data_IF_758094838232
#
_entry.id   IF_758094838232
#
_cell.length_a   1.000
_cell.length_b   1.000
_cell.length_c   1.000
_cell.angle_alpha   90.00
_cell.angle_beta   90.00
_cell.angle_gamma   90.00
#
_symmetry.space_group_name_H-M   'P 1'
#
loop_
_entity.id
_entity.type
_entity.pdbx_description
1 polymer ?
#
# COMPACT_ATOMS: atom_id res chain seq x y z
N UNK A 1 29.03 -46.01 -7.22
CA UNK A 1 28.04 -45.02 -6.02
C UNK A 1 28.11 -43.28 -6.53
N UNK A 2 26.99 -43.61 -7.24
CA UNK A 2 27.20 -41.79 -7.76
C UNK A 2 25.43 -41.28 -6.96
N UNK A 3 25.75 -40.69 -6.10
CA UNK A 3 24.90 -39.66 -5.10
C UNK A 3 24.25 -39.06 -5.85
N UNK A 4 22.81 -38.91 -6.52
CA UNK A 4 22.56 -37.34 -7.44
C UNK A 4 21.40 -36.58 -6.63
N UNK A 5 22.27 -35.62 -6.40
CA UNK A 5 21.53 -34.33 -5.99
C UNK A 5 20.04 -33.97 -6.58
N UNK A 6 18.85 -33.53 -5.43
CA UNK A 6 17.50 -33.29 -5.67
C UNK A 6 17.50 -32.33 -6.84
N UNK A 7 17.03 -32.13 -7.69
CA UNK A 7 16.69 -30.96 -8.53
C UNK A 7 15.16 -30.50 -7.88
N UNK A 8 14.62 -29.72 -7.76
CA UNK A 8 13.53 -28.75 -7.83
C UNK A 8 12.36 -28.89 -8.72
N UNK A 9 11.48 -29.93 -7.64
CA UNK A 9 10.51 -30.46 -8.54
C UNK A 9 9.77 -29.30 -9.12
N UNK A 10 9.47 -29.37 -10.76
CA UNK A 10 8.34 -28.62 -11.49
C UNK A 10 7.54 -28.41 -10.59
N UNK A 11 6.98 -27.17 -10.31
CA UNK A 11 5.80 -26.22 -10.02
C UNK A 11 4.39 -27.42 -10.12
N UNK A 12 4.05 -28.07 -9.69
CA UNK A 12 2.42 -28.36 -9.56
C UNK A 12 1.59 -27.60 -10.34
N UNK A 13 0.56 -27.38 -11.56
CA UNK A 13 -0.24 -26.78 -12.05
C UNK A 13 -1.53 -26.99 -10.46
N UNK A 14 -2.27 -26.23 -10.24
CA UNK A 14 -3.12 -26.38 -9.48
C UNK A 14 -4.27 -26.52 -10.26
N UNK A 15 -4.91 -28.13 -10.17
CA UNK A 15 -6.12 -28.42 -10.18
C UNK A 15 -7.22 -27.06 -10.37
N UNK A 16 -7.84 -27.19 -12.15
CA UNK A 16 -9.11 -26.04 -12.24
C UNK A 16 -9.95 -26.99 -11.32
N UNK A 17 -10.80 -26.60 -10.57
CA UNK A 17 -11.87 -27.20 -9.83
C UNK A 17 -13.19 -27.27 -11.13
N UNK A 18 -13.52 -28.26 -11.18
CA UNK A 18 -14.31 -28.92 -12.17
C UNK A 18 -15.68 -28.49 -12.08
N UNK A 19 -15.86 -27.73 -13.04
CA UNK A 19 -17.43 -26.45 -12.68
C UNK A 19 -17.06 -25.11 -13.20
N UNK A 20 -18.16 -24.24 -13.84
CA UNK A 20 -18.00 -23.45 -13.62
C UNK A 20 -17.84 -22.43 -12.04
N UNK A 21 -16.95 -21.75 -12.07
CA UNK A 21 -17.11 -21.17 -10.90
C UNK A 21 -18.00 -19.94 -10.85
N UNK A 22 -18.95 -20.03 -9.99
CA UNK A 22 -19.65 -19.40 -9.72
C UNK A 22 -19.57 -18.77 -8.13
N UNK A 23 -18.73 -17.80 -8.39
CA UNK A 23 -18.43 -16.56 -7.52
C UNK A 23 -19.79 -16.84 -6.17
N UNK A 24 -19.78 -16.75 -5.06
CA UNK A 24 -20.79 -16.46 -4.02
C UNK A 24 -21.29 -15.04 -4.19
N UNK A 25 -22.54 -14.50 -4.14
CA UNK A 25 -23.42 -13.45 -4.62
C UNK A 25 -22.32 -12.21 -3.61
N UNK A 26 -21.57 -10.78 -4.10
CA UNK A 26 -21.21 -10.06 -3.27
C UNK A 26 -22.39 -9.08 -2.72
N UNK A 27 -23.71 -8.87 -3.26
CA UNK A 27 -24.70 -8.43 -2.37
C UNK A 27 -25.66 -9.70 -2.12
N UNK A 28 -26.09 -9.55 -1.45
CA UNK A 28 -27.65 -10.13 -0.62
C UNK A 28 -28.64 -9.62 0.35
N UNK A 29 -29.62 -9.18 -0.80
CA UNK A 29 -30.87 -8.68 -0.39
C UNK A 29 -31.96 -9.76 0.27
N UNK A 30 -32.08 -10.15 1.27
CA UNK A 30 -33.13 -10.92 1.76
C UNK A 30 -34.77 -10.52 0.81
N UNK A 31 -35.73 -11.70 0.34
CA UNK A 31 -36.28 -11.43 -0.31
C UNK A 31 -37.39 -10.83 0.46
N UNK A 32 -37.66 -11.15 2.06
CA UNK A 32 -38.68 -11.06 3.11
C UNK A 32 -38.11 -10.11 3.78
N UNK A 33 -37.98 -8.82 3.70
CA UNK A 33 -37.45 -7.69 4.66
C UNK A 33 -36.44 -7.62 6.14
N UNK A 34 -35.76 -9.11 5.65
CA UNK A 34 -34.31 -8.95 6.04
C UNK A 34 -33.13 -8.12 5.53
N UNK A 35 -32.11 -7.59 6.47
CA UNK A 35 -31.04 -6.62 6.35
C UNK A 35 -30.43 -7.62 5.48
N UNK A 36 -29.70 -6.85 4.83
CA UNK A 36 -28.34 -7.03 3.52
C UNK A 36 -27.32 -7.65 4.37
N UNK A 37 -26.71 -8.67 3.68
CA UNK A 37 -25.06 -8.59 3.99
C UNK A 37 -24.27 -8.14 2.28
N UNK A 38 -23.01 -7.77 2.75
CA UNK A 38 -22.24 -7.50 1.49
C UNK A 38 -21.02 -8.30 1.79
N UNK A 39 -20.51 -9.30 0.63
CA UNK A 39 -19.44 -10.40 1.08
C UNK A 39 -18.16 -9.65 0.37
N UNK A 40 -17.08 -9.51 0.57
CA UNK A 40 -16.17 -9.11 0.15
C UNK A 40 -14.67 -10.30 0.01
N UNK A 41 -13.94 -10.12 -1.32
CA UNK A 41 -12.98 -11.02 -1.28
C UNK A 41 -12.12 -10.03 -1.69
N UNK A 42 -10.87 -9.98 -1.23
CA UNK A 42 -10.08 -9.00 -1.53
C UNK A 42 -8.77 -9.58 -2.50
N UNK A 43 -7.55 -9.30 -3.52
CA UNK A 43 -6.88 -9.48 -4.42
C UNK A 43 -5.91 -10.57 -3.64
N UNK A 44 -5.70 -10.30 -1.79
CA UNK A 44 -4.99 -11.18 -1.29
C UNK A 44 -5.71 -12.91 -0.93
N UNK A 45 -6.77 -12.76 -1.14
CA UNK A 45 -7.90 -14.19 -0.94
C UNK A 45 -8.42 -13.55 0.50
N UNK A 46 -7.84 -12.23 1.52
CA UNK A 46 -8.41 -11.80 2.67
C UNK A 46 -10.25 -11.69 2.58
N UNK A 47 -11.04 -12.39 3.29
CA UNK A 47 -12.52 -12.12 2.91
C UNK A 47 -12.93 -11.20 4.03
N UNK A 48 -14.33 -10.70 4.08
CA UNK A 48 -14.40 -9.74 4.83
C UNK A 48 -16.63 -9.87 4.64
N UNK A 49 -16.99 -10.09 5.87
CA UNK A 49 -18.65 -10.15 5.82
C UNK A 49 -19.29 -8.85 6.12
N UNK A 50 -19.57 -7.52 5.59
CA UNK A 50 -20.66 -6.82 6.48
C UNK A 50 -21.71 -7.02 6.42
N UNK A 51 -22.39 -7.02 7.47
CA UNK A 51 -23.68 -7.68 7.81
C UNK A 51 -24.73 -6.00 8.57
N UNK A 52 -25.40 -5.48 7.44
CA UNK A 52 -26.25 -4.24 8.01
C UNK A 52 -27.25 -4.74 8.88
N UNK A 53 -27.51 -5.74 9.56
CA UNK A 53 -28.79 -6.31 10.34
C UNK A 53 -28.12 -5.78 11.78
N UNK A 54 -26.33 -5.31 11.57
CA UNK A 54 -26.20 -4.83 12.99
C UNK A 54 -26.18 -3.19 13.79
N UNK A 55 -26.75 -2.67 12.23
CA UNK A 55 -26.76 -0.81 12.46
C UNK A 55 -27.76 -0.63 12.73
N UNK A 56 -28.07 0.44 13.38
CA UNK A 56 -29.43 1.52 13.35
C UNK A 56 -29.95 1.98 11.78
N UNK A 57 -30.89 2.59 12.16
CA UNK A 57 -32.06 2.83 10.43
C UNK A 57 -32.23 1.57 9.93
N UNK A 58 -33.17 0.59 9.65
CA UNK A 58 -33.16 -0.04 9.31
C UNK A 58 -33.31 0.16 7.29
N UNK A 59 -34.78 1.19 7.29
CA UNK A 59 -34.53 1.80 6.19
C UNK A 59 -33.75 2.30 4.92
N UNK A 60 -32.61 2.32 5.79
CA UNK A 60 -31.54 2.68 4.65
C UNK A 60 -30.44 1.88 4.45
N UNK A 61 -31.03 0.94 4.93
CA UNK A 61 -29.94 -0.48 4.81
C UNK A 61 -29.84 -1.16 3.24
N UNK A 62 -30.68 -1.36 2.97
CA UNK A 62 -30.66 -1.71 1.18
C UNK A 62 -29.80 -0.68 -0.14
N UNK A 63 -30.33 0.43 0.27
CA UNK A 63 -29.37 1.84 -0.49
C UNK A 63 -27.80 1.36 -0.37
N UNK A 64 -27.50 1.76 1.48
CA UNK A 64 -26.43 1.74 1.28
C UNK A 64 -25.41 0.53 1.29
N UNK A 65 -25.83 -0.67 1.53
CA UNK A 65 -25.64 -2.00 1.07
C UNK A 65 -25.23 -2.42 -0.31
N UNK A 66 -25.99 -1.53 -1.47
CA UNK A 66 -25.55 -1.26 -3.10
C UNK A 66 -25.00 -0.65 -2.95
N UNK A 67 -24.62 0.79 -2.46
CA UNK A 67 -23.72 1.49 -3.17
C UNK A 67 -22.39 0.90 -2.50
N UNK A 68 -22.37 0.26 -1.15
CA UNK A 68 -21.29 -0.69 -0.73
C UNK A 68 -20.77 -1.57 -1.47
N UNK A 69 -21.86 -2.43 -2.13
CA UNK A 69 -21.22 -3.53 -2.85
C UNK A 69 -20.75 -2.71 -4.24
N UNK A 70 -21.22 -1.95 -5.34
CA UNK A 70 -20.74 -1.26 -6.22
C UNK A 70 -19.18 -0.88 -5.69
N UNK A 71 -19.11 -0.39 -4.91
CA UNK A 71 -17.47 0.11 -4.26
C UNK A 71 -16.41 -0.77 -4.37
N UNK A 72 -17.05 -1.89 -3.65
CA UNK A 72 -15.75 -2.93 -3.59
C UNK A 72 -16.21 -4.22 -3.95
N UNK A 73 -16.98 -4.10 -4.92
CA UNK A 73 -17.54 -5.40 -6.35
C UNK A 73 -16.45 -5.09 -7.26
N UNK A 74 -16.22 -6.06 -8.42
CA UNK A 74 -15.41 -6.07 -9.61
C UNK A 74 -15.33 -4.56 -10.54
N UNK A 75 -16.21 -3.78 -10.20
CA UNK A 75 -16.44 -2.45 -11.19
C UNK A 75 -15.57 -1.57 -9.87
N UNK A 76 -15.53 -1.96 -8.92
CA UNK A 76 -15.04 -1.10 -7.75
C UNK A 76 -13.82 -0.46 -7.62
N UNK A 77 -13.24 0.59 -7.10
CA UNK A 77 -11.83 0.86 -6.29
C UNK A 77 -11.11 0.39 -5.59
N UNK A 78 -11.97 -0.28 -4.86
CA UNK A 78 -11.48 -0.77 -3.38
C UNK A 78 -11.39 -2.27 -3.55
N UNK A 79 -9.73 -2.81 -3.76
CA UNK A 79 -9.52 -4.08 -3.37
C UNK A 79 -8.68 -4.47 -2.44
N UNK A 80 -8.53 -3.79 -1.58
CA UNK A 80 -8.53 -4.72 -0.36
C UNK A 80 -8.85 -4.50 0.64
N UNK A 81 -8.88 -5.54 1.63
CA UNK A 81 -9.81 -6.02 2.77
C UNK A 81 -9.92 -4.94 3.75
N UNK A 82 -8.44 -4.21 3.81
CA UNK A 82 -8.42 -2.38 4.75
C UNK A 82 -8.89 -1.52 4.47
N UNK A 83 -9.20 -1.32 2.99
CA UNK A 83 -10.26 -0.17 2.23
C UNK A 83 -12.08 -0.44 1.90
N UNK A 84 -12.01 -2.03 2.02
CA UNK A 84 -13.24 -2.04 2.26
C UNK A 84 -14.10 -2.30 3.70
N UNK A 85 -12.96 -2.41 4.72
CA UNK A 85 -13.02 -2.11 5.82
C UNK A 85 -13.39 -0.84 5.89
N UNK A 86 -12.44 0.11 5.84
CA UNK A 86 -13.11 1.58 5.92
C UNK A 86 -13.73 2.32 5.26
N UNK A 87 -14.26 1.66 4.33
CA UNK A 87 -15.43 2.31 3.45
C UNK A 87 -16.96 1.62 4.53
N UNK A 88 -16.87 0.63 5.51
CA UNK A 88 -18.27 -0.04 6.31
C UNK A 88 -17.47 0.84 7.42
N UNK A 89 -16.56 1.39 8.24
CA UNK A 89 -16.28 1.88 9.32
C UNK A 89 -17.20 3.28 9.30
N UNK A 90 -17.06 3.67 8.10
CA UNK A 90 -17.59 4.98 7.61
C UNK A 90 -19.20 4.96 7.72
N UNK A 91 -19.76 4.18 6.98
CA UNK A 91 -21.10 3.85 7.44
C UNK A 91 -21.35 3.55 8.77
N UNK A 92 -21.14 2.70 9.55
CA UNK A 92 -21.25 2.44 11.07
C UNK A 92 -21.44 3.52 11.38
N UNK A 93 -20.38 4.54 11.62
CA UNK A 93 -20.38 5.93 12.33
C UNK A 93 -21.65 6.82 11.69
N UNK A 94 -21.56 6.93 9.98
CA UNK A 94 -22.45 7.70 9.76
C UNK A 94 -23.79 7.76 10.62
N UNK A 95 -24.37 6.13 10.51
CA UNK A 95 -25.49 5.53 11.28
C UNK A 95 -25.96 5.83 12.91
N UNK A 96 -24.43 5.66 13.43
CA UNK A 96 -24.48 6.09 14.73
C UNK A 96 -24.84 7.24 14.91
N UNK A 97 -24.20 8.31 13.75
CA UNK A 97 -24.29 9.79 14.25
C UNK A 97 -25.97 9.99 14.37
N UNK A 98 -26.78 9.45 13.04
CA UNK A 98 -27.61 9.62 13.00
C UNK A 98 -29.03 9.14 13.35
N UNK A 99 -28.69 8.00 13.88
CA UNK A 99 -29.50 7.05 15.29
C UNK A 99 -29.95 8.09 16.61
N UNK A 100 -28.87 9.08 16.48
CA UNK A 100 -28.76 9.98 17.79
C UNK A 100 -29.69 11.33 17.61
N UNK A 101 -30.01 11.75 16.88
CA UNK A 101 -30.69 12.61 16.07
C UNK A 101 -32.39 12.41 16.98
N UNK A 102 -32.96 14.13 16.88
CA UNK A 102 -34.34 13.98 17.43
C UNK A 102 -35.49 13.10 16.62
N UNK A 103 -34.77 13.35 15.59
CA UNK A 103 -35.66 12.80 14.34
C UNK A 103 -34.78 12.02 13.09
N UNK A 104 -34.30 11.18 13.47
CA UNK A 104 -33.78 10.21 12.44
C UNK A 104 -33.87 9.88 11.12
N UNK A 105 -33.77 10.32 9.84
CA UNK A 105 -33.88 9.66 8.57
C UNK A 105 -34.42 8.37 8.11
N UNK A 106 -35.53 7.60 8.12
CA UNK A 106 -35.75 6.78 7.99
C UNK A 106 -35.59 6.09 6.26
N UNK A 107 -35.11 6.95 5.45
CA UNK A 107 -34.92 6.36 4.12
C UNK A 107 -33.99 7.70 3.50
N UNK A 108 -33.33 7.12 1.95
CA UNK A 108 -32.59 7.74 1.59
C UNK A 108 -33.12 8.85 1.00
N UNK A 109 -34.25 9.34 0.83
CA UNK A 109 -35.34 10.39 0.65
C UNK A 109 -35.14 11.66 2.03
N UNK A 110 -34.87 11.37 2.91
CA UNK A 110 -34.99 11.86 3.97
C UNK A 110 -33.79 12.22 4.84
N UNK A 111 -32.68 11.85 3.48
CA UNK A 111 -31.23 12.37 3.74
C UNK A 111 -31.11 14.14 3.43
N UNK A 112 -30.41 15.02 4.21
CA UNK A 112 -30.48 15.87 3.88
C UNK A 112 -28.83 16.63 3.91
N UNK A 113 -28.42 17.97 3.54
CA UNK A 113 -27.13 18.53 4.00
C UNK A 113 -26.33 18.89 5.14
N UNK A 114 -27.95 18.82 6.26
CA UNK A 114 -27.47 19.16 7.68
C UNK A 114 -27.12 17.39 8.15
N UNK A 115 -27.73 16.33 7.64
CA UNK A 115 -26.97 15.08 8.58
C UNK A 115 -25.30 15.03 7.83
N UNK A 116 -25.02 15.49 6.67
CA UNK A 116 -23.11 14.96 6.42
C UNK A 116 -22.94 16.25 7.21
N UNK A 117 -23.11 17.30 7.66
CA UNK A 117 -22.80 18.32 8.54
C UNK A 117 -22.97 17.92 9.78
N UNK A 118 -23.31 16.99 10.16
CA UNK A 118 -23.66 16.74 11.46
C UNK A 118 -22.85 15.43 11.94
N UNK A 119 -22.56 14.79 11.03
CA UNK A 119 -21.60 13.51 10.94
C UNK A 119 -19.96 14.22 10.84
N UNK A 120 -19.78 15.35 10.35
CA UNK A 120 -18.64 16.42 10.37
C UNK A 120 -18.41 16.75 11.22
N UNK A 121 -19.00 17.23 12.32
CA UNK A 121 -19.16 18.18 13.29
C UNK A 121 -18.98 16.88 14.65
N UNK A 122 -19.46 15.71 14.47
CA UNK A 122 -18.78 14.84 15.38
C UNK A 122 -17.64 14.06 14.92
N UNK A 123 -17.00 14.22 13.65
CA UNK A 123 -15.58 13.91 13.77
C UNK A 123 -15.07 14.88 14.22
N UNK A 124 -14.89 15.77 14.15
CA UNK A 124 -14.08 16.93 14.69
C UNK A 124 -13.81 17.07 16.12
N UNK A 125 -14.91 16.74 16.69
CA UNK A 125 -14.71 16.27 18.13
C UNK A 125 -14.07 15.28 18.41
N UNK A 126 -13.82 14.01 17.74
CA UNK A 126 -13.18 13.07 18.34
C UNK A 126 -11.67 13.04 17.08
N UNK A 127 -11.08 13.49 16.74
CA UNK A 127 -9.71 13.60 15.55
C UNK A 127 -9.85 14.92 14.70
N UNK A 128 -8.53 15.27 14.51
CA UNK A 128 -7.99 16.42 13.92
C UNK A 128 -8.67 16.64 12.53
N UNK A 129 -8.77 18.06 12.26
CA UNK A 129 -9.49 18.78 11.10
C UNK A 129 -9.36 18.43 9.98
N UNK A 130 -7.92 17.83 9.48
CA UNK A 130 -7.34 17.22 8.38
C UNK A 130 -8.29 15.00 8.28
N UNK A 131 -7.95 14.60 9.44
CA UNK A 131 -8.73 13.53 9.29
C UNK A 131 -10.43 13.31 9.48
N UNK A 132 -10.66 14.58 9.80
CA UNK A 132 -12.55 14.80 9.85
C UNK A 132 -13.10 15.04 8.04
N UNK A 133 -11.73 15.42 7.65
CA UNK A 133 -12.15 16.31 6.23
C UNK A 133 -12.11 14.60 5.30
N UNK A 134 -10.98 13.75 5.91
CA UNK A 134 -10.72 12.78 4.67
C UNK A 134 -12.11 11.83 5.10
N UNK A 135 -13.32 11.78 6.11
CA UNK A 135 -13.68 10.37 6.27
C UNK A 135 -15.36 11.50 6.06
N UNK A 136 -14.91 12.78 6.05
CA UNK A 136 -16.75 13.45 5.38
C UNK A 136 -16.81 12.98 3.76
N UNK A 137 -15.01 13.17 3.21
CA UNK A 137 -14.68 12.64 1.89
C UNK A 137 -15.20 11.66 1.44
N UNK A 138 -14.75 10.48 2.30
CA UNK A 138 -14.99 9.30 1.68
C UNK A 138 -16.94 8.78 2.10
N UNK A 139 -17.52 9.56 3.14
CA UNK A 139 -18.72 9.52 2.76
C UNK A 139 -19.25 9.93 1.62
N UNK A 140 -19.56 10.73 1.46
CA UNK A 140 -19.60 11.64 0.33
C UNK A 140 -19.50 11.21 -0.94
N UNK A 141 -18.40 10.45 -1.51
CA UNK A 141 -18.56 9.33 -2.68
C UNK A 141 -19.08 8.19 -2.22
N UNK A 142 -19.17 7.68 -1.16
CA UNK A 142 -20.74 6.67 -1.14
C UNK A 142 -22.10 6.94 -1.15
N UNK A 143 -22.25 8.43 -0.59
CA UNK A 143 -23.61 9.28 -1.02
C UNK A 143 -23.76 9.40 -2.55
N UNK A 144 -22.49 9.35 -3.79
CA UNK A 144 -23.11 9.73 -4.86
C UNK A 144 -23.05 8.33 -4.72
N UNK A 145 -22.76 7.45 -4.93
CA UNK A 145 -22.86 6.00 -5.45
C UNK A 145 -24.31 5.34 -4.87
N UNK A 146 -25.17 6.14 -4.22
CA UNK A 146 -26.09 5.77 -3.98
C UNK A 146 -26.96 5.02 -5.26
N UNK A 147 -27.98 4.34 -4.65
CA UNK A 147 -28.54 3.67 -5.95
C UNK A 147 -29.43 4.80 -6.05
N UNK A 148 -30.48 5.31 -7.75
CA UNK A 148 -31.70 5.91 -8.07
C UNK A 148 -31.10 7.50 -7.28
N UNK A 149 -30.16 8.07 -7.55
CA UNK A 149 -29.08 9.38 -6.95
C UNK A 149 -30.55 10.55 -6.72
N UNK A 150 -31.85 10.57 -7.65
CA UNK A 150 -33.12 11.16 -7.86
C UNK A 150 -33.65 11.35 -6.79
N UNK A 151 -33.82 10.30 -6.12
CA UNK A 151 -34.33 9.81 -4.83
C UNK A 151 -33.89 10.75 -3.50
N UNK A 152 -32.76 11.50 -3.82
CA UNK A 152 -32.21 11.67 -2.26
C UNK A 152 -32.96 13.47 -3.12
N UNK A 153 -32.63 14.30 -1.95
CA UNK A 153 -33.21 15.63 -1.93
C UNK A 153 -32.22 16.44 -2.52
N UNK A 154 -33.02 17.55 -3.61
CA UNK A 154 -32.25 18.29 -5.06
C UNK A 154 -31.20 19.53 -3.95
N UNK A 155 -31.55 19.53 -2.79
CA UNK A 155 -30.07 20.10 -2.01
C UNK A 155 -29.16 19.64 -1.86
N UNK A 156 -29.19 18.28 -0.85
CA UNK A 156 -28.15 17.37 -0.88
C UNK A 156 -27.34 16.79 -2.20
N UNK A 157 -28.31 16.50 -3.27
CA UNK A 157 -27.58 16.35 -4.32
C UNK A 157 -26.59 17.10 -5.08
N UNK A 158 -27.24 18.45 -4.88
CA UNK A 158 -26.67 19.50 -5.18
C UNK A 158 -25.49 19.52 -4.57
N UNK A 159 -25.18 19.26 -3.61
CA UNK A 159 -24.03 19.41 -2.39
C UNK A 159 -23.01 18.30 -2.51
N UNK A 160 -23.57 17.17 -2.74
CA UNK A 160 -22.61 15.79 -3.64
C UNK A 160 -22.09 16.23 -4.92
N UNK A 161 -22.66 17.17 -5.49
CA UNK A 161 -21.88 17.29 -7.00
C UNK A 161 -21.04 18.91 -6.90
N UNK A 162 -20.95 19.28 -5.51
CA UNK A 162 -20.22 20.52 -5.62
C UNK A 162 -18.71 20.69 -5.40
N UNK A 163 -17.74 21.09 -6.73
CA UNK A 163 -16.47 21.00 -6.31
C UNK A 163 -16.02 21.67 -5.03
N UNK A 164 -14.81 20.87 -4.46
CA UNK A 164 -14.18 21.32 -3.12
C UNK A 164 -15.11 20.75 -1.75
N UNK A 165 -16.28 20.57 -1.71
CA UNK A 165 -17.29 19.56 -0.88
C UNK A 165 -17.03 18.13 -1.50
N UNK A 166 -16.27 17.17 -1.90
CA UNK A 166 -16.13 16.11 -1.49
C UNK A 166 -15.08 15.04 -2.35
N UNK A 167 -14.85 15.82 -4.02
CA UNK A 167 -14.01 14.90 -4.82
C UNK A 167 -12.74 16.42 -5.79
N UNK A 168 -11.90 16.30 -5.28
CA UNK A 168 -10.74 17.38 -5.69
C UNK A 168 -10.87 18.47 -4.92
N UNK A 169 -10.67 18.45 -4.11
CA UNK A 169 -9.08 19.37 -3.32
C UNK A 169 -8.67 18.59 -3.84
N UNK A 170 -7.74 18.96 -5.29
CA UNK A 170 -6.52 18.18 -5.30
C UNK A 170 -5.73 19.22 -4.01
N UNK A 171 -5.73 18.46 -3.12
CA UNK A 171 -4.11 18.52 -2.25
C UNK A 171 -3.06 18.79 -3.48
N UNK A 172 -2.63 20.29 -3.60
CA UNK A 172 -1.70 20.73 -5.01
C UNK A 172 -0.82 19.58 -4.86
N UNK A 173 -1.11 18.80 -5.64
CA UNK A 173 -0.18 17.66 -6.06
C UNK A 173 1.07 17.77 -5.43
N UNK A 174 2.01 17.16 -4.17
CA UNK A 174 3.13 17.64 -3.56
C UNK A 174 3.97 18.62 -4.87
N UNK A 175 4.17 19.69 -4.79
CA UNK A 175 4.60 20.64 -6.04
C UNK A 175 5.84 19.68 -6.37
N UNK A 176 5.85 18.90 -7.25
CA UNK A 176 6.99 18.33 -7.91
C UNK A 176 8.15 18.84 -7.82
N UNK A 177 9.22 18.23 -7.23
CA UNK A 177 10.88 18.83 -7.18
C UNK A 177 10.84 19.91 -8.01
N UNK A 178 11.18 21.35 -7.06
CA UNK A 178 11.65 22.45 -8.14
C UNK A 178 13.13 21.82 -9.38
N UNK A 179 13.24 22.54 -9.76
CA UNK A 179 14.24 22.35 -10.73
C UNK A 179 15.74 22.29 -9.56
N UNK A 180 15.85 23.29 -9.15
CA UNK A 180 16.68 23.25 -7.74
C UNK A 180 16.52 21.94 -7.13
N UNK A 181 15.56 21.26 -6.65
CA UNK A 181 15.81 20.41 -5.64
C UNK A 181 16.04 19.02 -5.89
N UNK A 182 15.55 19.29 -7.77
CA UNK A 182 16.03 17.91 -8.65
C UNK A 182 17.01 17.49 -9.11
N UNK A 183 17.65 18.97 -9.10
CA UNK A 183 19.02 18.99 -9.54
C UNK A 183 20.14 18.50 -7.99
N UNK A 184 19.69 18.78 -7.07
CA UNK A 184 20.21 18.45 -5.63
C UNK A 184 20.10 16.77 -5.14
N UNK A 185 18.60 16.29 -5.96
CA UNK A 185 18.59 15.21 -5.62
C UNK A 185 19.32 14.17 -6.40
N UNK A 186 19.28 14.46 -7.92
CA UNK A 186 20.35 14.21 -8.73
C UNK A 186 21.67 14.26 -8.92
N UNK A 187 22.39 15.15 -8.25
CA UNK A 187 23.77 15.54 -8.08
C UNK A 187 23.92 14.58 -6.48
N UNK A 188 23.17 14.57 -5.90
CA UNK A 188 23.33 13.66 -4.45
C UNK A 188 23.22 12.32 -4.86
N UNK A 189 22.09 11.31 -5.80
CA UNK A 189 21.83 10.31 -6.02
C UNK A 189 23.22 10.30 -7.30
N UNK A 190 23.93 11.07 -8.12
CA UNK A 190 25.05 10.31 -8.88
C UNK A 190 25.64 10.32 -7.97
N UNK A 191 26.25 11.47 -7.41
CA UNK A 191 27.63 10.94 -6.21
C UNK A 191 27.66 9.33 -5.92
N UNK A 192 26.68 9.26 -4.93
CA UNK A 192 26.19 7.92 -4.49
C UNK A 192 26.74 6.66 -5.55
N UNK A 193 25.98 6.91 -6.41
CA UNK A 193 26.01 5.59 -7.35
C UNK A 193 28.11 6.12 -8.18
N UNK A 194 28.56 6.91 -7.54
CA UNK A 194 30.31 7.06 -7.97
C UNK A 194 30.88 6.86 -6.67
N UNK A 195 30.30 6.74 -5.41
CA UNK A 195 30.96 6.09 -4.53
C UNK A 195 31.10 4.57 -4.61
N UNK A 196 29.61 3.86 -4.90
CA UNK A 196 29.50 2.50 -4.94
C UNK A 196 29.99 2.00 -6.27
N UNK A 197 29.96 2.96 -7.06
CA UNK A 197 30.83 1.55 -8.37
C UNK A 197 32.65 1.99 -8.02
N UNK A 198 33.45 3.01 -7.27
CA UNK A 198 34.21 3.31 -6.95
C UNK A 198 34.73 1.92 -5.98
N UNK A 199 33.61 2.17 -4.78
CA UNK A 199 34.15 0.49 -3.85
C UNK A 199 33.73 -0.41 -4.27
N UNK A 200 33.59 -1.02 -5.79
CA UNK A 200 33.18 -1.80 -6.30
C UNK A 200 34.50 -2.13 -6.72
N UNK A 201 34.67 -1.34 -7.92
CA UNK A 201 35.56 -1.55 -8.77
C UNK A 201 37.40 -1.44 -7.49
N UNK A 202 37.47 -0.74 -6.47
CA UNK A 202 38.42 -0.96 -5.80
C UNK A 202 38.50 -2.59 -5.10
N UNK A 203 37.73 -2.83 -4.93
CA UNK A 203 36.88 -4.03 -4.04
C UNK A 203 37.83 -5.39 -5.36
N UNK A 204 37.12 -5.39 -6.59
CA UNK A 204 37.01 -6.03 -7.66
C UNK A 204 38.72 -6.52 -7.98
N UNK A 205 39.42 -5.13 -7.92
CA UNK A 205 41.11 -4.61 -7.89
C UNK A 205 42.09 -5.41 -6.97
N UNK A 206 41.53 -5.11 -6.03
CA UNK A 206 41.98 -6.25 -4.70
C UNK A 206 42.18 -7.73 -4.41
N UNK A 207 40.46 -7.88 -4.81
CA UNK A 207 40.80 -9.46 -5.57
C UNK A 207 41.57 -9.72 -6.58
N UNK A 208 41.43 -9.27 -7.59
CA UNK A 208 41.99 -9.56 -8.75
C UNK A 208 43.63 -10.20 -8.48
N UNK A 209 44.47 -8.62 -7.42
CA UNK A 209 45.61 -9.03 -7.14
C UNK A 209 45.87 -9.69 -6.24
N UNK A 210 45.06 -10.16 -5.19
CA UNK A 210 44.79 -11.31 -4.32
C UNK A 210 44.95 -12.51 -5.14
N UNK A 211 44.42 -12.69 -5.86
CA UNK A 211 44.23 -14.21 -6.95
C UNK A 211 45.54 -14.35 -7.40
N UNK A 212 45.85 -13.64 -8.44
CA UNK A 212 47.12 -13.72 -8.94
C UNK A 212 48.62 -13.53 -8.36
N UNK A 213 48.82 -12.81 -7.08
CA UNK A 213 50.33 -12.93 -5.70
C UNK A 213 49.88 -12.22 -4.43
N UNK A 214 49.51 -12.98 -3.65
CA UNK A 214 48.64 -12.59 -2.30
C UNK A 214 50.02 -12.28 -1.24
N UNK A 215 51.49 -13.31 -1.77
CA UNK A 215 52.48 -12.82 -1.13
C UNK A 215 53.10 -11.20 -0.70
N UNK A 216 52.70 -10.81 -2.36
CA UNK A 216 53.25 -9.51 -2.53
C UNK A 216 52.10 -8.30 -1.78
N UNK A 217 51.19 -8.19 -1.40
CA UNK A 217 50.07 -8.00 -0.65
C UNK A 217 50.63 -7.48 0.49
N UNK A 218 50.78 -6.40 0.73
CA UNK A 218 50.83 -6.06 2.58
C UNK A 218 49.45 -6.87 3.39
N UNK A 219 49.98 -7.08 4.53
CA UNK A 219 48.91 -7.85 5.69
C UNK A 219 47.45 -7.46 5.93
N UNK A 220 47.77 -6.05 6.13
CA UNK A 220 45.98 -5.65 5.98
C UNK A 220 44.99 -5.85 4.82
N UNK A 221 46.34 -5.67 3.40
CA UNK A 221 45.15 -5.48 2.46
C UNK A 221 45.24 -7.33 1.76
N UNK A 222 45.84 -8.17 2.12
CA UNK A 222 45.85 -9.68 1.75
C UNK A 222 44.99 -10.23 2.59
N UNK A 223 44.54 -10.02 4.31
CA UNK A 223 43.63 -10.25 4.80
C UNK A 223 42.45 -10.09 4.42
N UNK A 224 42.22 -8.63 3.75
CA UNK A 224 41.01 -8.14 2.86
C UNK A 224 40.38 -8.92 1.80
N UNK A 225 41.64 -9.26 1.03
CA UNK A 225 41.29 -9.89 -0.22
C UNK A 225 41.16 -11.16 0.30
N UNK A 226 41.41 -11.53 1.23
CA UNK A 226 41.43 -13.54 1.46
C UNK A 226 39.66 -13.43 1.54
N UNK A 227 38.88 -12.15 2.71
CA UNK A 227 37.66 -12.42 2.80
C UNK A 227 36.94 -12.62 1.74
N UNK A 228 37.58 -11.35 0.42
CA UNK A 228 36.53 -11.47 -0.57
C UNK A 228 36.72 -11.97 -1.38
N UNK A 229 38.01 -13.43 -1.50
CA UNK A 229 37.66 -14.28 -2.26
C UNK A 229 37.01 -15.64 -1.70
N UNK A 230 37.08 -15.58 -0.75
CA UNK A 230 35.98 -16.40 0.40
C UNK A 230 34.63 -15.96 0.06
N UNK A 231 33.77 -14.74 -0.02
CA UNK A 231 32.70 -14.12 -0.14
C UNK A 231 32.47 -14.17 -1.95
N UNK A 232 33.68 -14.33 -2.87
CA UNK A 232 33.46 -14.48 -4.07
C UNK A 232 32.71 -15.82 -4.23
N UNK A 233 33.43 -16.58 -3.60
CA UNK A 233 33.57 -18.23 -4.35
C UNK A 233 32.45 -18.78 -3.47
N UNK A 234 32.25 -18.82 -2.30
CA UNK A 234 30.53 -18.95 -1.51
C UNK A 234 29.11 -18.48 -1.93
N UNK A 235 29.70 -17.14 -2.46
CA UNK A 235 28.10 -16.16 -2.58
C UNK A 235 27.40 -15.76 -1.51
N UNK A 236 28.56 -15.87 -0.05
CA UNK A 236 27.94 -15.62 1.21
C UNK A 236 28.70 -14.75 1.92
N UNK A 237 28.19 -13.84 3.09
CA UNK A 237 29.00 -13.44 3.91
C UNK A 237 28.99 -14.40 5.12
N UNK A 238 30.00 -14.42 5.58
CA UNK A 238 30.37 -14.76 7.25
C UNK A 238 31.54 -13.85 7.79
N UNK A 239 30.38 -13.50 8.77
CA UNK A 239 31.07 -12.75 10.04
C UNK A 239 31.45 -13.23 11.16
N UNK A 240 32.36 -13.23 11.57
CA UNK A 240 32.86 -13.49 13.20
C UNK A 240 31.83 -12.59 14.04
N UNK A 241 31.21 -13.49 14.46
CA UNK A 241 30.40 -13.30 15.61
C UNK A 241 30.64 -12.81 17.05
N UNK A 242 32.02 -13.54 16.98
CA UNK A 242 32.66 -13.61 18.17
C UNK A 242 33.13 -12.24 18.74
N UNK A 243 32.48 -11.62 19.75
CA UNK A 243 33.33 -9.96 20.30
C UNK A 243 32.47 -8.84 19.96
N UNK A 244 31.34 -9.25 18.76
CA UNK A 244 30.23 -8.52 18.38
C UNK A 244 29.23 -8.14 19.73
N UNK A 245 28.92 -6.74 19.94
CA UNK A 245 27.88 -6.83 21.22
C UNK A 245 26.14 -6.93 20.49
N UNK A 246 25.36 -7.63 21.07
CA UNK A 246 24.09 -8.02 21.24
C UNK A 246 23.58 -6.86 19.67
N UNK A 247 22.96 -7.46 18.84
CA UNK A 247 22.22 -6.57 17.78
C UNK A 247 23.35 -6.21 16.70
N UNK A 248 25.00 -6.05 16.81
CA UNK A 248 25.76 -5.53 16.09
C UNK A 248 25.87 -6.09 14.26
N UNK A 249 25.38 -8.04 14.57
CA UNK A 249 25.54 -8.84 13.98
C UNK A 249 24.75 -8.51 12.54
N UNK A 250 23.92 -7.48 12.54
CA UNK A 250 22.85 -7.52 11.46
C UNK A 250 23.85 -5.97 10.20
N UNK A 251 24.46 -5.29 11.02
CA UNK A 251 25.01 -4.23 10.74
C UNK A 251 26.73 -5.07 9.99
N UNK A 252 26.85 -5.69 10.59
CA UNK A 252 28.64 -6.00 10.41
C UNK A 252 28.35 -7.34 9.04
N UNK A 253 27.35 -7.51 9.45
CA UNK A 253 27.07 -8.45 7.53
C UNK A 253 27.09 -7.27 6.47
N UNK A 254 26.03 -6.41 6.87
CA UNK A 254 26.14 -5.83 5.72
C UNK A 254 27.04 -4.59 5.15
N UNK A 255 28.00 -4.34 6.17
CA UNK A 255 29.39 -3.53 5.58
C UNK A 255 30.22 -4.39 5.26
N UNK A 256 30.18 -5.94 5.71
CA UNK A 256 30.94 -7.03 4.56
C UNK A 256 30.41 -7.21 3.69
N UNK A 257 29.38 -7.72 3.37
CA UNK A 257 28.78 -7.26 2.27
C UNK A 257 28.78 -6.22 1.30
N UNK A 258 28.48 -5.33 1.87
CA UNK A 258 29.47 -3.70 0.99
C UNK A 258 30.50 -3.95 0.32
N UNK A 259 31.44 -4.47 0.59
CA UNK A 259 32.46 -4.13 0.21
C UNK A 259 33.01 -5.08 -1.22
N UNK A 260 32.04 -5.95 -1.78
CA UNK A 260 32.01 -6.92 -3.16
C UNK A 260 30.22 -6.61 -3.87
N UNK A 261 29.66 -6.59 -2.58
CA UNK A 261 28.08 -6.57 -3.47
C UNK A 261 27.26 -5.50 -3.66
N UNK A 262 26.25 -5.32 -4.32
CA UNK A 262 25.52 -4.10 -4.11
C UNK A 262 24.36 -4.66 -3.26
N UNK A 263 24.12 -4.21 -1.86
CA UNK A 263 23.15 -4.32 -1.15
C UNK A 263 21.98 -3.52 -1.28
N UNK A 264 21.24 -3.93 -0.76
CA UNK A 264 19.54 -2.52 0.05
C UNK A 264 20.21 -1.46 0.13
N UNK A 265 20.37 -0.55 0.32
CA UNK A 265 20.71 0.72 0.48
C UNK A 265 21.41 1.43 -0.69
N UNK A 266 21.87 0.39 -1.73
CA UNK A 266 22.83 1.02 -2.98
C UNK A 266 21.56 1.10 -3.77
N UNK A 267 20.35 0.41 -3.67
CA UNK A 267 19.23 0.45 -4.46
C UNK A 267 18.78 1.81 -4.90
N UNK A 268 18.51 2.68 -3.80
CA UNK A 268 17.84 4.28 -3.80
C UNK A 268 18.60 4.72 -4.74
N UNK A 269 19.94 5.35 -4.62
CA UNK A 269 21.06 6.13 -5.68
C UNK A 269 20.93 5.60 -6.73
N UNK A 270 21.06 3.91 -6.89
CA UNK A 270 20.74 3.87 -8.35
C UNK A 270 19.72 4.20 -9.11
N UNK A 271 18.47 3.21 -8.28
CA UNK A 271 16.60 4.08 -9.25
C UNK A 271 16.59 5.45 -9.30
N UNK A 272 16.93 5.86 -8.76
CA UNK A 272 16.67 7.29 -8.44
C UNK A 272 17.22 7.97 -9.59
N UNK A 273 19.00 7.81 -10.25
CA UNK A 273 19.79 8.18 -10.86
C UNK A 273 19.20 7.30 -12.45
N UNK A 274 19.16 6.21 -12.38
CA UNK A 274 18.51 5.67 -13.50
C UNK A 274 17.42 6.57 -13.89
N UNK A 275 16.24 6.35 -13.04
CA UNK A 275 14.54 7.46 -13.18
C UNK A 275 15.04 8.84 -13.32
N UNK A 276 16.04 9.02 -12.84
CA UNK A 276 16.44 10.43 -13.65
C UNK A 276 17.19 10.55 -14.72
N UNK A 277 17.76 10.04 -15.83
CA UNK A 277 18.48 9.61 -16.69
C UNK A 277 17.50 9.23 -17.81
N UNK A 278 16.34 8.38 -17.77
CA UNK A 278 15.55 8.49 -18.63
C UNK A 278 14.66 8.82 -18.56
N UNK A 279 14.06 10.15 -17.90
CA UNK A 279 13.21 10.61 -17.99
C UNK A 279 12.04 10.25 -17.56
N UNK A 280 11.79 9.53 -17.09
CA UNK A 280 10.64 8.62 -16.28
C UNK A 280 9.81 8.75 -15.34
N UNK A 281 10.77 10.55 -14.82
CA UNK A 281 9.85 10.91 -13.87
C UNK A 281 8.73 11.74 -14.25
N UNK A 282 7.45 11.17 -13.38
CA UNK A 282 6.18 12.11 -14.36
C UNK A 282 5.62 12.96 -14.00
N UNK A 283 7.01 14.34 -13.58
CA UNK A 283 6.77 15.47 -13.47
C UNK A 283 7.22 16.80 -14.15
N UNK A 284 7.63 16.11 -15.80
CA UNK A 284 7.53 16.97 -17.12
C UNK A 284 6.38 17.07 -17.84
#
# INVERSE_FOLDING_TARGET
>A
MNDATPRAARGRSAPIPPGYYEPPALLVVPREGGSPLVRFVGEDQRESVFRFALLPLAGLHEDFARALAARIGPDGGRRTQRAAMGQWQSIRRFFTVLAHLADPPQRVEDLRVRHVERYRMSRLETCAEKTALKHVQELMLLLRDLPDQERLEGTLRGYLCQRGHGVNVQQPGLPGYSDREFSAVMAAARSDVVAIRDRLAAAELLLERYRENPSSLAAPARERGALLAAMALQGRVQVDYRGLVIGAYAAANDEQARQLFVVDDDLAPLMIYAAGMTGRNPGR
#
